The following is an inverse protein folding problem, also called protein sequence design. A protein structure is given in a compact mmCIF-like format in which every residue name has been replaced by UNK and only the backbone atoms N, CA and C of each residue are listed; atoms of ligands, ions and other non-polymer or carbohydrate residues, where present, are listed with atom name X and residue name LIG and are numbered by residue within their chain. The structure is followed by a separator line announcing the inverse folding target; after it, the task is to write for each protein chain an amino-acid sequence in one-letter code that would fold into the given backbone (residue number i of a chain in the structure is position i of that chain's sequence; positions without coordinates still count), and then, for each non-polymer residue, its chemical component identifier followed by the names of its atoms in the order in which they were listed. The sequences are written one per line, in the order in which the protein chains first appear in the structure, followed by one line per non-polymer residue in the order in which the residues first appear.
data_IF_078717905465
#
_entry.id   IF_078717905465
#
_cell.length_a   1.000
_cell.length_b   1.000
_cell.length_c   1.000
_cell.angle_alpha   90.00
_cell.angle_beta   90.00
_cell.angle_gamma   90.00
#
_symmetry.space_group_name_H-M   'P 1'
#
loop_
_entity.id
_entity.type
_entity.pdbx_description
1 polymer ?
#
# COMPACT_ATOMS: atom_id res chain seq x y z
N UNK A 1 -9.22 22.07 -58.35
CA UNK A 1 -9.14 20.47 -57.16
C UNK A 1 -9.46 20.41 -56.16
N UNK A 2 -10.74 21.29 -55.93
CA UNK A 2 -11.31 21.47 -54.23
C UNK A 2 -12.98 20.80 -54.81
N UNK A 3 -13.54 21.17 -56.27
CA UNK A 3 -15.08 21.51 -56.54
C UNK A 3 -15.48 19.88 -57.45
N UNK A 4 -14.50 19.87 -57.67
CA UNK A 4 -14.94 18.19 -58.03
C UNK A 4 -15.29 16.51 -57.32
N UNK A 5 -14.38 16.86 -56.39
CA UNK A 5 -14.10 15.94 -55.09
C UNK A 5 -15.64 16.09 -54.48
N UNK A 6 -15.56 17.61 -54.25
CA UNK A 6 -17.67 17.52 -53.83
C UNK A 6 -18.40 17.05 -54.33
N UNK A 7 -18.41 17.43 -55.61
CA UNK A 7 -19.42 17.01 -56.64
C UNK A 7 -19.62 15.40 -56.62
N UNK A 8 -18.29 14.61 -56.07
CA UNK A 8 -18.37 13.17 -56.45
C UNK A 8 -19.21 12.72 -54.94
N UNK A 9 -18.63 13.11 -54.06
CA UNK A 9 -19.65 12.99 -52.59
C UNK A 9 -20.80 12.97 -52.61
N UNK A 10 -21.22 14.28 -53.13
CA UNK A 10 -22.85 14.95 -53.37
C UNK A 10 -23.74 13.56 -54.18
N UNK A 11 -23.04 13.20 -55.34
CA UNK A 11 -23.58 11.59 -56.27
C UNK A 11 -24.14 11.00 -55.39
N UNK A 12 -22.91 10.65 -54.62
CA UNK A 12 -22.94 8.91 -53.61
C UNK A 12 -23.70 9.56 -52.40
N UNK A 13 -23.86 10.48 -51.99
CA UNK A 13 -24.69 10.67 -50.72
C UNK A 13 -26.41 10.85 -51.14
N UNK A 14 -26.87 11.26 -52.60
CA UNK A 14 -27.92 10.79 -52.77
C UNK A 14 -28.28 9.71 -53.54
N UNK A 15 -27.87 8.82 -54.25
CA UNK A 15 -27.54 7.62 -54.59
C UNK A 15 -28.12 6.74 -53.26
N UNK A 16 -27.74 6.79 -51.90
CA UNK A 16 -28.13 6.12 -51.07
C UNK A 16 -29.31 6.42 -49.71
N UNK A 17 -29.84 8.08 -50.54
CA UNK A 17 -31.25 8.33 -49.49
C UNK A 17 -32.30 7.51 -50.29
N UNK A 18 -32.22 7.58 -51.44
CA UNK A 18 -32.86 6.73 -52.75
C UNK A 18 -33.09 5.06 -52.28
N UNK A 19 -32.18 4.60 -51.68
CA UNK A 19 -32.46 3.48 -51.60
C UNK A 19 -33.30 3.05 -50.24
N UNK A 20 -33.20 3.68 -49.61
CA UNK A 20 -33.72 3.97 -47.98
C UNK A 20 -35.19 4.21 -48.08
N UNK A 21 -35.69 5.18 -49.27
CA UNK A 21 -37.08 5.56 -49.08
C UNK A 21 -37.90 4.48 -50.37
N UNK A 22 -37.48 3.16 -50.75
CA UNK A 22 -38.03 2.32 -51.73
C UNK A 22 -38.20 0.82 -51.47
N UNK A 23 -38.42 0.87 -50.35
CA UNK A 23 -39.11 -0.20 -49.32
C UNK A 23 -40.27 -0.29 -47.86
N UNK A 24 -41.45 0.12 -48.66
CA UNK A 24 -42.46 0.16 -47.89
C UNK A 24 -44.21 0.00 -48.81
N UNK A 25 -44.74 -1.30 -48.92
CA UNK A 25 -45.94 -0.94 -48.98
C UNK A 25 -46.19 -1.80 -50.36
N UNK A 26 -46.96 -3.14 -50.05
CA UNK A 26 -47.66 -3.77 -50.58
C UNK A 26 -48.30 -4.91 -49.52
N UNK A 27 -49.50 -4.82 -49.16
CA UNK A 27 -50.72 -5.09 -49.04
C UNK A 27 -51.13 -6.99 -49.17
N UNK A 28 -51.06 -7.11 -47.68
CA UNK A 28 -52.83 -7.55 -47.11
C UNK A 28 -53.56 -8.59 -47.16
N UNK A 29 -53.13 -10.04 -46.03
CA UNK A 29 -54.48 -10.65 -45.71
C UNK A 29 -54.20 -11.14 -44.18
N UNK A 30 -55.18 -11.34 -42.92
CA UNK A 30 -54.07 -11.83 -41.96
C UNK A 30 -54.78 -13.44 -41.66
N UNK A 31 -54.13 -13.72 -40.42
CA UNK A 31 -54.25 -15.03 -39.78
C UNK A 31 -52.81 -15.74 -39.68
N UNK A 32 -52.72 -16.38 -38.60
CA UNK A 32 -51.08 -17.36 -38.45
C UNK A 32 -50.27 -16.60 -37.83
N UNK A 33 -50.11 -15.61 -36.84
CA UNK A 33 -49.22 -15.01 -35.72
C UNK A 33 -49.72 -15.80 -34.50
N UNK A 34 -50.77 -16.45 -33.98
CA UNK A 34 -50.90 -17.00 -32.97
C UNK A 34 -50.73 -18.31 -32.62
N UNK A 35 -49.51 -18.78 -33.26
CA UNK A 35 -49.33 -20.82 -33.02
C UNK A 35 -47.79 -21.00 -33.05
N UNK A 36 -46.84 -19.37 -33.04
CA UNK A 36 -45.42 -19.67 -33.86
C UNK A 36 -44.66 -19.27 -32.24
N UNK A 37 -45.44 -18.49 -31.29
CA UNK A 37 -44.83 -18.23 -30.25
C UNK A 37 -45.45 -18.93 -28.89
N UNK A 38 -46.76 -19.77 -28.89
CA UNK A 38 -46.77 -20.83 -28.36
C UNK A 38 -46.03 -21.87 -28.00
N UNK A 39 -45.02 -22.57 -29.38
CA UNK A 39 -44.27 -24.05 -29.25
C UNK A 39 -43.21 -23.84 -28.82
N UNK A 40 -42.57 -22.76 -28.51
CA UNK A 40 -40.88 -22.43 -27.79
C UNK A 40 -41.46 -22.32 -26.21
N UNK A 41 -42.28 -22.18 -25.67
CA UNK A 41 -42.88 -22.30 -24.33
C UNK A 41 -43.24 -23.09 -23.54
N UNK A 42 -43.37 -24.20 -24.59
CA UNK A 42 -44.09 -25.62 -24.31
C UNK A 42 -42.52 -26.87 -24.16
N UNK A 43 -41.83 -26.67 -24.61
CA UNK A 43 -40.52 -27.57 -24.91
C UNK A 43 -39.19 -27.69 -23.59
N UNK A 44 -39.67 -26.58 -22.67
CA UNK A 44 -38.70 -26.44 -21.75
C UNK A 44 -39.22 -26.81 -20.14
N UNK A 45 -40.36 -27.66 -20.42
CA UNK A 45 -41.23 -27.99 -19.06
C UNK A 45 -40.94 -29.60 -18.99
N UNK A 46 -40.17 -30.25 -19.38
CA UNK A 46 -40.06 -31.99 -19.32
C UNK A 46 -38.60 -32.38 -18.87
N UNK A 47 -37.71 -31.41 -18.52
CA UNK A 47 -36.38 -32.01 -18.47
C UNK A 47 -35.70 -30.86 -16.98
N UNK A 48 -36.61 -30.59 -16.06
CA UNK A 48 -35.94 -29.74 -14.87
C UNK A 48 -36.44 -30.92 -13.53
N UNK A 49 -35.52 -31.77 -13.26
CA UNK A 49 -35.13 -32.16 -12.22
C UNK A 49 -35.11 -30.79 -10.91
N UNK A 50 -36.75 -30.82 -10.15
CA UNK A 50 -36.60 -30.33 -9.26
C UNK A 50 -35.61 -30.11 -8.41
N UNK A 51 -34.11 -29.86 -8.29
CA UNK A 51 -33.24 -29.32 -7.41
C UNK A 51 -33.56 -28.10 -6.81
N UNK A 52 -34.15 -28.28 -5.46
CA UNK A 52 -34.14 -26.67 -4.75
C UNK A 52 -33.06 -25.95 -5.34
N UNK A 53 -33.35 -24.54 -6.03
CA UNK A 53 -32.35 -23.35 -6.59
C UNK A 53 -31.96 -22.84 -4.74
N UNK A 54 -30.79 -23.59 -4.44
CA UNK A 54 -29.57 -23.34 -3.36
C UNK A 54 -30.04 -22.10 -2.55
N UNK A 55 -30.22 -22.41 -1.43
CA UNK A 55 -29.99 -21.16 -0.40
C UNK A 55 -29.26 -20.11 -1.32
N UNK A 56 -29.34 -19.02 -0.30
CA UNK A 56 -28.15 -18.01 -0.30
C UNK A 56 -27.33 -18.23 0.29
N UNK A 57 -26.31 -18.72 -0.71
CA UNK A 57 -25.03 -18.88 0.29
C UNK A 57 -25.02 -17.65 0.36
N UNK A 58 -24.01 -17.57 1.57
CA UNK A 58 -23.70 -16.41 1.90
C UNK A 58 -22.17 -16.75 0.76
N UNK A 59 -21.85 -15.69 0.02
CA UNK A 59 -20.50 -15.18 -0.35
C UNK A 59 -19.75 -15.16 0.64
N UNK A 60 -18.80 -16.05 1.37
CA UNK A 60 -17.89 -15.88 2.49
C UNK A 60 -17.76 -14.70 2.11
N UNK A 61 -17.65 -13.42 2.55
CA UNK A 61 -17.09 -12.28 2.33
C UNK A 61 -15.60 -12.78 2.86
N UNK A 62 -14.85 -12.74 2.10
CA UNK A 62 -13.37 -13.72 1.53
C UNK A 62 -12.61 -12.66 2.56
N UNK A 63 -12.51 -13.12 3.63
CA UNK A 63 -11.37 -12.43 4.88
C UNK A 63 -10.47 -11.57 4.07
N UNK A 64 -9.78 -10.65 4.67
CA UNK A 64 -8.79 -9.94 3.89
C UNK A 64 -7.39 -10.88 3.51
N UNK A 65 -6.92 -12.33 3.82
CA UNK A 65 -5.86 -13.01 4.07
C UNK A 65 -6.55 -13.88 2.83
N UNK A 66 -7.62 -13.86 2.07
CA UNK A 66 -8.02 -14.49 0.62
C UNK A 66 -7.09 -13.77 -0.32
N UNK A 67 -6.86 -12.93 0.12
CA UNK A 67 -5.79 -11.59 -0.76
C UNK A 67 -4.62 -12.46 -0.64
N UNK A 68 -4.21 -13.01 0.15
CA UNK A 68 -2.73 -13.99 -0.05
C UNK A 68 -2.62 -14.65 -1.56
N UNK A 69 -1.03 -14.00 -1.23
CA UNK A 69 -0.64 -14.42 -2.72
C UNK A 69 -0.51 -13.30 -3.58
N UNK A 70 -0.91 -12.29 -3.91
CA UNK A 70 -1.05 -11.41 -4.74
C UNK A 70 0.07 -10.60 -4.81
N UNK A 71 0.49 -10.52 -5.92
CA UNK A 71 1.72 -9.77 -6.66
C UNK A 71 1.86 -8.18 -6.51
N UNK A 72 2.61 -7.65 -6.55
CA UNK A 72 2.92 -5.83 -6.66
C UNK A 72 2.10 -5.37 -7.89
N UNK A 73 1.68 -6.32 -8.75
CA UNK A 73 0.98 -6.24 -10.36
C UNK A 73 -0.42 -6.04 -10.08
N UNK A 74 -1.04 -6.31 -9.42
CA UNK A 74 -2.44 -6.78 -9.16
C UNK A 74 -2.97 -5.62 -8.45
N UNK A 75 -3.06 -4.33 -9.34
CA UNK A 75 -3.36 -3.42 -8.74
C UNK A 75 -5.23 -3.23 -8.10
N UNK A 76 -6.06 -4.17 -8.55
CA UNK A 76 -6.98 -4.39 -7.52
C UNK A 76 -7.16 -5.40 -6.34
N UNK A 77 -6.06 -5.85 -6.10
CA UNK A 77 -6.08 -6.64 -4.96
C UNK A 77 -4.82 -5.65 -3.92
N UNK A 78 -4.20 -4.92 -4.41
CA UNK A 78 -3.15 -4.30 -3.64
C UNK A 78 -4.18 -2.87 -2.92
N UNK A 79 -4.84 -2.45 -3.62
CA UNK A 79 -5.50 -1.30 -3.58
C UNK A 79 -6.71 -2.04 -2.19
N UNK A 80 -7.39 -3.50 -3.06
CA UNK A 80 -8.25 -3.48 -1.25
C UNK A 80 -7.38 -3.78 0.12
N UNK A 81 -5.89 -4.38 -0.36
CA UNK A 81 -5.52 -4.30 0.96
C UNK A 81 -4.76 -3.22 1.95
N UNK A 82 -4.95 -1.69 0.88
CA UNK A 82 -4.30 -0.74 1.45
C UNK A 82 -5.61 -0.28 1.91
N UNK A 83 -6.87 -0.35 0.98
CA UNK A 83 -7.98 0.27 1.93
C UNK A 83 -8.57 -0.60 3.13
N UNK A 84 -7.96 -1.71 3.49
CA UNK A 84 -8.20 -2.56 4.80
C UNK A 84 -7.43 -1.63 5.87
N UNK A 85 -6.08 -1.92 5.78
CA UNK A 85 -5.04 -1.71 6.10
C UNK A 85 -4.92 0.11 6.97
N UNK A 86 -5.30 0.49 6.01
CA UNK A 86 -5.89 2.02 6.02
C UNK A 86 -7.16 2.30 6.42
N UNK A 87 -7.78 1.75 7.27
CA UNK A 87 -9.72 1.80 7.38
C UNK A 87 -9.84 3.05 8.05
N UNK A 88 -9.02 3.19 8.77
CA UNK A 88 -8.86 5.16 9.80
C UNK A 88 -8.61 6.21 9.09
N UNK A 89 -7.45 5.68 7.74
CA UNK A 89 -7.08 7.15 7.57
C UNK A 89 -6.94 7.07 5.85
N UNK A 90 -7.29 8.05 5.52
CA UNK A 90 -7.32 8.67 4.22
C UNK A 90 -5.87 8.25 3.04
N UNK A 91 -5.68 7.78 1.94
CA UNK A 91 -4.81 7.96 0.89
C UNK A 91 -5.30 8.46 -0.23
N UNK A 92 -4.89 9.23 -0.88
CA UNK A 92 -5.61 9.79 -2.27
C UNK A 92 -4.92 8.79 -3.61
N UNK A 93 -4.13 8.45 -3.68
CA UNK A 93 -3.31 6.83 -4.59
C UNK A 93 -2.37 6.15 -4.17
N UNK A 94 -2.12 5.28 -4.88
CA UNK A 94 -0.77 4.64 -4.69
C UNK A 94 -0.42 4.10 -6.36
N UNK A 95 1.05 4.20 -6.36
CA UNK A 95 1.91 3.70 -7.41
C UNK A 95 2.14 1.96 -7.26
N UNK A 96 2.39 1.35 -8.32
CA UNK A 96 2.71 0.04 -8.60
C UNK A 96 4.31 0.09 -8.66
N UNK A 97 5.55 -0.36 -8.39
CA UNK A 97 6.46 -0.07 -9.26
C UNK A 97 7.06 -1.77 -9.14
N UNK A 98 6.88 -2.06 -10.58
CA UNK A 98 7.00 -3.53 -11.15
C UNK A 98 8.03 -3.23 -12.60
N UNK A 99 8.37 -2.39 -12.62
CA UNK A 99 9.70 -2.56 -13.64
C UNK A 99 10.79 -3.26 -13.74
N UNK A 100 11.07 -2.85 -12.55
CA UNK A 100 12.54 -3.19 -11.70
C UNK A 100 12.87 -3.59 -10.42
N UNK A 101 13.68 -4.45 -10.36
CA UNK A 101 13.44 -4.75 -9.02
C UNK A 101 14.30 -3.68 -8.00
N UNK A 102 14.08 -3.05 -6.82
CA UNK A 102 12.98 -4.22 -6.03
C UNK A 102 11.70 -3.53 -6.37
N UNK A 103 10.66 -4.25 -5.71
CA UNK A 103 9.79 -4.07 -6.17
C UNK A 103 9.23 -3.86 -5.41
N UNK A 104 7.66 -2.42 -5.60
CA UNK A 104 7.43 -1.78 -4.46
C UNK A 104 6.43 -0.98 -4.54
N UNK A 105 5.68 -1.01 -3.48
CA UNK A 105 4.32 0.33 -3.90
C UNK A 105 4.22 1.56 -2.94
N UNK A 106 3.74 2.57 -3.88
CA UNK A 106 4.03 4.06 -2.95
C UNK A 106 2.63 5.13 -2.95
N UNK A 107 2.38 4.85 -1.65
CA UNK A 107 1.09 5.36 -0.98
C UNK A 107 0.84 6.75 -0.80
N UNK A 108 0.40 7.91 -1.75
CA UNK A 108 0.28 8.95 -1.75
C UNK A 108 -0.96 9.42 -0.54
N UNK A 109 -0.76 10.35 0.58
CA UNK A 109 -1.76 10.51 0.92
C UNK A 109 -1.50 12.25 1.54
N UNK A 110 -2.44 12.46 1.97
CA UNK A 110 -2.58 14.07 2.49
C UNK A 110 -1.50 14.80 3.58
N UNK A 111 -1.38 13.78 4.32
CA UNK A 111 -0.66 14.28 5.50
C UNK A 111 0.14 12.23 5.95
N UNK A 112 1.78 12.42 6.56
CA UNK A 112 2.35 11.01 6.83
C UNK A 112 1.36 10.86 7.84
N UNK A 113 0.73 9.40 8.13
CA UNK A 113 0.58 8.87 9.30
C UNK A 113 1.22 8.34 10.13
N UNK A 114 1.00 7.83 11.60
CA UNK A 114 1.94 7.38 12.79
C UNK A 114 2.48 6.25 12.10
N UNK A 115 4.19 6.13 12.90
CA UNK A 115 4.65 4.70 12.31
C UNK A 115 4.13 3.52 12.91
N UNK A 116 3.35 3.63 14.01
CA UNK A 116 2.25 2.24 14.08
C UNK A 116 1.42 1.76 12.82
N UNK A 117 1.02 2.62 12.52
CA UNK A 117 0.15 2.37 11.54
C UNK A 117 0.92 2.19 10.19
N UNK A 118 1.82 3.13 9.84
CA UNK A 118 2.42 2.57 8.63
C UNK A 118 3.58 1.29 8.51
N UNK A 119 3.81 0.57 9.67
CA UNK A 119 4.17 -0.55 9.95
C UNK A 119 3.19 -1.68 9.74
N UNK A 120 2.05 -1.30 10.09
CA UNK A 120 0.53 -2.56 10.24
C UNK A 120 0.69 -2.07 8.76
N UNK A 121 0.56 -1.22 8.05
CA UNK A 121 0.30 -1.29 6.28
C UNK A 121 1.41 -2.39 6.02
N UNK A 122 2.50 -2.00 6.15
CA UNK A 122 3.87 -2.94 5.81
C UNK A 122 3.60 -4.38 5.96
N UNK A 123 3.23 -4.35 6.99
CA UNK A 123 3.19 -6.26 7.44
C UNK A 123 2.09 -6.89 6.49
N UNK A 124 0.74 -5.74 6.68
CA UNK A 124 -0.35 -6.48 5.71
C UNK A 124 0.08 -6.63 4.22
N UNK A 125 0.81 -5.67 3.48
CA UNK A 125 2.05 -5.84 2.12
C UNK A 125 2.54 -7.05 2.17
N UNK A 126 3.52 -7.46 3.37
CA UNK A 126 4.30 -8.51 2.96
C UNK A 126 3.96 -9.29 3.39
N UNK A 127 2.79 -9.74 3.91
CA UNK A 127 1.96 -11.18 3.97
C UNK A 127 0.98 -11.69 2.99
N UNK A 128 0.55 -10.52 2.68
CA UNK A 128 -0.42 -10.94 1.61
C UNK A 128 0.39 -10.56 0.30
N UNK A 129 1.12 -9.97 -0.22
CA UNK A 129 1.84 -9.64 -1.94
C UNK A 129 3.21 -10.29 -1.41
N UNK A 130 3.16 -11.09 -2.69
CA UNK A 130 4.42 -11.93 -2.46
C UNK A 130 6.37 -11.25 -2.79
N UNK A 131 5.68 -10.31 -3.97
CA UNK A 131 6.96 -10.04 -4.33
C UNK A 131 7.38 -8.38 -3.86
N UNK A 132 6.73 -7.99 -2.95
CA UNK A 132 7.26 -6.49 -1.94
C UNK A 132 7.82 -6.53 -1.39
N UNK A 133 9.19 -5.70 -1.66
CA UNK A 133 10.53 -5.41 -1.21
C UNK A 133 10.08 -4.27 -0.22
N UNK A 134 9.30 -3.21 -0.69
CA UNK A 134 9.49 -1.77 0.06
C UNK A 134 7.96 -1.44 0.13
N UNK A 135 7.30 -0.86 0.82
CA UNK A 135 6.69 0.28 0.80
C UNK A 135 7.25 1.87 0.86
N UNK A 136 6.60 2.62 0.49
CA UNK A 136 7.16 4.31 0.71
C UNK A 136 5.69 4.87 1.05
N UNK A 137 5.85 5.33 2.07
CA UNK A 137 4.33 6.52 1.87
C UNK A 137 4.92 8.28 1.78
N UNK A 138 4.39 8.63 0.78
CA UNK A 138 4.62 9.88 0.56
C UNK A 138 3.60 11.18 0.92
N UNK A 139 3.55 12.05 1.80
CA UNK A 139 2.14 13.34 1.90
C UNK A 139 3.37 14.66 1.75
N UNK A 140 2.89 16.02 1.36
CA UNK A 140 3.49 17.09 1.02
C UNK A 140 5.06 17.05 0.97
N UNK A 141 5.17 16.37 -0.16
CA UNK A 141 6.93 16.19 -0.57
C UNK A 141 8.07 15.51 0.64
N UNK A 142 7.40 15.18 1.90
CA UNK A 142 8.50 14.15 2.68
C UNK A 142 7.58 13.05 2.60
N UNK A 143 8.36 11.97 2.49
CA UNK A 143 8.04 10.52 2.43
C UNK A 143 9.24 9.38 3.93
N UNK A 144 8.43 8.42 3.93
CA UNK A 144 9.00 7.45 4.61
C UNK A 144 8.94 5.87 4.19
N UNK A 145 9.42 5.24 3.87
CA UNK A 145 10.27 4.18 3.00
C UNK A 145 10.77 3.04 4.10
N UNK A 146 9.97 1.71 4.35
CA UNK A 146 9.78 0.90 4.98
C UNK A 146 10.15 -0.44 4.21
N UNK A 147 11.37 -0.87 4.46
CA UNK A 147 11.85 -2.53 3.89
C UNK A 147 11.34 -3.30 4.49
N UNK A 148 11.31 -4.61 3.46
CA UNK A 148 11.12 -5.60 3.98
C UNK A 148 12.68 -6.37 4.79
N UNK A 149 13.26 -5.76 4.96
CA UNK A 149 14.47 -6.19 5.25
C UNK A 149 14.97 -5.54 6.52
N UNK A 150 14.22 -4.57 7.20
CA UNK A 150 13.81 -3.74 8.43
C UNK A 150 13.31 -4.97 9.20
N UNK A 151 12.81 -5.51 8.55
CA UNK A 151 11.73 -7.04 9.85
C UNK A 151 11.92 -8.52 9.44
N UNK A 152 13.15 -8.55 8.90
CA UNK A 152 14.05 -9.71 9.07
C UNK A 152 13.78 -10.81 9.89
N UNK A 153 13.54 -10.71 11.02
CA UNK A 153 12.78 -11.59 12.23
C UNK A 153 11.70 -12.04 12.05
N UNK A 154 10.61 -11.71 11.82
CA UNK A 154 9.47 -11.91 11.25
C UNK A 154 9.74 -12.57 9.79
N UNK A 155 8.95 -13.85 9.84
CA UNK A 155 8.59 -14.68 8.91
C UNK A 155 7.04 -14.09 8.44
N UNK A 156 6.76 -13.63 7.35
CA UNK A 156 5.80 -12.96 7.45
C UNK A 156 4.57 -14.48 6.26
N UNK A 157 5.58 -15.23 5.89
CA UNK A 157 5.20 -16.36 5.08
C UNK A 157 4.55 -16.82 6.42
N UNK A 158 5.03 -17.54 7.20
CA UNK A 158 4.01 -18.33 8.54
C UNK A 158 2.70 -17.64 8.80
N UNK A 159 2.67 -16.46 8.88
CA UNK A 159 1.41 -15.56 9.54
C UNK A 159 0.15 -16.19 8.58
N UNK A 160 -0.52 -16.91 9.43
CA UNK A 160 -2.01 -17.25 8.72
C UNK A 160 -3.19 -16.40 8.75
N UNK A 161 -3.11 -15.87 9.64
CA UNK A 161 -4.31 -15.77 10.72
C UNK A 161 -4.04 -13.98 11.05
N UNK A 162 -5.18 -13.39 10.75
CA UNK A 162 -5.43 -11.97 11.68
C UNK A 162 -4.90 -11.35 12.28
N UNK A 163 -5.34 -12.60 13.73
CA UNK A 163 -5.00 -11.96 15.05
C UNK A 163 -3.94 -11.78 15.34
N UNK A 164 -2.94 -13.03 14.78
CA UNK A 164 -1.54 -13.03 14.60
C UNK A 164 -0.42 -11.83 13.53
N UNK A 165 -1.34 -11.59 12.49
CA UNK A 165 -0.96 -10.57 12.33
C UNK A 165 -0.91 -8.93 12.89
N UNK A 166 -2.11 -8.81 13.18
CA UNK A 166 -2.55 -7.53 14.03
C UNK A 166 -2.12 -7.90 15.38
N UNK A 167 -2.06 -9.28 16.12
CA UNK A 167 -0.89 -9.36 16.99
C UNK A 167 0.40 -8.95 17.10
N UNK A 168 1.40 -8.64 15.77
CA UNK A 168 2.29 -8.60 15.25
C UNK A 168 3.03 -7.21 15.78
N UNK A 169 3.31 -6.67 16.87
CA UNK A 169 3.79 -5.68 17.42
C UNK A 169 4.53 -4.42 16.36
N UNK A 170 4.42 -3.69 16.23
CA UNK A 170 5.23 -2.54 15.27
C UNK A 170 6.86 -2.84 15.74
N UNK A 171 7.81 -2.53 15.33
CA UNK A 171 9.21 -2.27 15.75
C UNK A 171 9.08 -0.98 16.46
N UNK A 172 9.73 -0.57 17.31
CA UNK A 172 9.73 1.16 17.20
C UNK A 172 10.60 0.65 16.19
N UNK A 173 10.40 2.13 15.16
CA UNK A 173 11.06 2.27 13.75
C UNK A 173 12.10 2.96 14.26
N UNK A 174 12.39 3.70 15.62
CA UNK A 174 14.00 3.56 15.55
C UNK A 174 14.93 1.85 16.52
N UNK A 175 15.26 1.65 15.44
CA UNK A 175 16.51 0.60 15.37
C UNK A 175 16.69 -0.79 16.13
N UNK A 176 17.39 -1.07 15.58
CA UNK A 176 17.87 -2.75 16.05
C UNK A 176 18.19 -2.93 17.39
N UNK A 177 16.92 -3.37 18.31
CA UNK A 177 16.99 -3.31 19.92
C UNK A 177 18.38 -3.58 20.80
N UNK A 178 18.99 -4.53 20.49
CA UNK A 178 20.18 -5.26 21.00
C UNK A 178 21.22 -4.92 20.88
N UNK A 179 22.30 -4.75 19.28
CA UNK A 179 23.05 -4.25 18.91
C UNK A 179 23.48 -2.99 19.61
N UNK A 180 22.41 -2.26 19.30
CA UNK A 180 22.33 -0.42 18.69
C UNK A 180 22.27 -0.41 20.44
N UNK A 181 21.36 -1.02 20.98
CA UNK A 181 21.13 -0.72 22.93
C UNK A 181 22.39 -0.82 23.50
N UNK A 182 22.84 -2.13 23.10
CA UNK A 182 24.32 -2.53 23.78
C UNK A 182 25.49 -1.64 23.44
N UNK A 183 25.08 -0.85 22.31
CA UNK A 183 26.37 0.47 21.71
C UNK A 183 26.03 1.41 22.31
N UNK A 184 24.47 1.39 22.74
CA UNK A 184 23.79 3.00 23.14
C UNK A 184 24.01 2.84 24.62
N UNK A 185 24.29 1.93 25.35
CA UNK A 185 24.30 1.59 26.89
C UNK A 185 25.74 1.64 26.86
N UNK A 186 26.82 1.71 26.16
CA UNK A 186 28.32 1.75 26.28
C UNK A 186 28.36 3.16 25.88
N UNK A 187 28.10 3.91 25.08
CA UNK A 187 27.67 5.63 24.60
C UNK A 187 27.54 6.09 26.15
N UNK A 188 26.73 5.64 26.70
CA UNK A 188 26.35 6.12 27.76
C UNK A 188 26.84 6.40 29.38
N UNK A 189 27.95 5.26 29.01
CA UNK A 189 28.81 4.85 30.24
C UNK A 189 30.05 5.13 30.04
N UNK A 190 30.44 5.94 28.76
CA UNK A 190 31.54 6.03 27.81
C UNK A 190 31.88 7.45 27.55
N UNK A 191 30.57 8.06 27.43
CA UNK A 191 30.47 9.34 26.98
C UNK A 191 30.72 10.55 27.92
N UNK A 192 31.53 11.66 27.55
CA UNK A 192 32.35 12.93 28.36
C UNK A 192 30.90 13.78 28.54
N UNK A 193 31.17 14.63 29.91
CA UNK A 193 29.83 15.04 30.01
C UNK A 193 30.34 16.68 30.12
N UNK A 194 29.70 17.18 28.77
CA UNK A 194 30.05 18.81 28.45
C UNK A 194 28.48 19.81 29.29
N UNK A 195 29.11 20.85 29.89
CA UNK A 195 27.69 22.27 29.95
C UNK A 195 27.53 22.53 28.98
N UNK A 196 26.60 22.37 28.27
CA UNK A 196 25.65 23.17 27.24
C UNK A 196 24.51 23.81 27.66
N UNK A 197 24.09 24.85 27.21
CA UNK A 197 22.97 25.24 26.96
C UNK A 197 22.01 24.65 26.49
N UNK A 198 21.64 23.60 26.63
CA UNK A 198 20.51 23.01 26.19
C UNK A 198 18.79 23.30 25.59
N UNK A 199 19.30 24.26 24.72
CA UNK A 199 18.38 25.12 24.20
C UNK A 199 17.92 23.94 22.72
N UNK A 200 18.70 23.26 23.03
CA UNK A 200 17.98 22.13 21.55
C UNK A 200 17.07 21.67 22.06
N UNK A 201 15.71 22.33 20.59
CA UNK A 201 14.59 21.57 20.74
C UNK A 201 14.59 19.92 20.44
N UNK A 202 13.95 19.44 21.26
CA UNK A 202 13.76 18.08 21.43
C UNK A 202 13.24 17.87 20.20
N UNK A 203 12.55 18.57 19.46
CA UNK A 203 12.26 18.16 18.23
C UNK A 203 12.60 17.91 17.15
N UNK A 204 14.09 18.56 17.43
CA UNK A 204 15.03 18.34 16.08
C UNK A 204 16.07 17.24 16.05
N UNK A 205 16.14 16.40 16.85
CA UNK A 205 16.69 14.94 17.37
C UNK A 205 16.64 14.07 15.86
N UNK A 206 17.53 13.51 15.58
CA UNK A 206 17.91 12.94 14.43
C UNK A 206 17.06 11.24 15.11
N UNK A 207 17.31 10.92 16.28
CA UNK A 207 16.85 9.82 17.01
C UNK A 207 16.03 10.00 17.93
N UNK A 208 14.89 9.83 18.81
CA UNK A 208 14.80 8.94 20.61
C UNK A 208 14.25 7.74 20.48
N UNK A 209 15.01 7.46 21.78
CA UNK A 209 15.08 6.26 22.07
C UNK A 209 14.95 5.96 23.70
N UNK A 210 14.29 4.97 24.06
CA UNK A 210 14.20 4.76 25.51
C UNK A 210 15.27 3.40 26.08
N UNK A 211 15.75 4.10 27.22
CA UNK A 211 16.92 3.28 27.85
C UNK A 211 16.05 2.87 29.29
N UNK A 212 16.24 1.67 29.75
CA UNK A 212 15.89 1.68 31.16
C UNK A 212 14.96 2.46 31.81
N UNK A 213 13.55 3.02 30.97
CA UNK A 213 12.78 3.87 31.27
C UNK A 213 12.77 4.99 31.09
N UNK A 214 13.81 5.52 30.60
CA UNK A 214 14.72 6.84 30.71
C UNK A 214 14.69 7.40 29.01
N UNK A 215 14.17 8.62 28.73
CA UNK A 215 14.19 9.12 27.42
C UNK A 215 15.44 9.34 26.75
N UNK A 216 15.99 9.17 25.18
CA UNK A 216 17.12 9.89 25.48
C UNK A 216 16.77 10.55 23.67
N UNK A 217 17.91 11.92 23.39
CA UNK A 217 17.93 12.15 22.39
C UNK A 217 18.84 12.20 21.58
N UNK A 218 19.19 11.86 20.18
CA UNK A 218 20.51 12.10 19.69
C UNK A 218 20.81 12.94 18.29
N UNK A 219 22.21 13.18 18.27
CA UNK A 219 21.80 13.61 16.82
C UNK A 219 23.52 13.42 16.29
N UNK A 220 23.37 12.90 15.01
CA UNK A 220 24.79 12.48 14.66
C UNK A 220 25.28 13.62 13.11
N UNK A 221 26.00 14.38 13.68
CA UNK A 221 26.56 15.39 12.49
C UNK A 221 27.83 14.33 12.68
N UNK A 222 28.34 14.58 11.20
CA UNK A 222 29.74 14.24 10.67
C UNK A 222 31.01 15.51 12.14
N UNK A 223 31.68 14.48 12.78
CA UNK A 223 32.61 15.61 13.78
C UNK A 223 32.07 15.95 15.17
N UNK A 224 31.11 15.94 14.94
CA UNK A 224 29.93 16.31 16.63
C UNK A 224 28.71 15.32 16.69
N UNK A 225 28.45 14.51 17.21
CA UNK A 225 28.05 13.55 17.75
C UNK A 225 27.24 13.44 19.61
N UNK A 226 26.00 13.58 19.66
CA UNK A 226 25.80 13.82 21.24
C UNK A 226 25.18 13.55 21.35
N UNK A 227 24.67 13.14 22.91
CA UNK A 227 23.06 13.16 23.08
C UNK A 227 22.58 13.33 24.36
N UNK A 228 21.56 13.53 24.49
CA UNK A 228 20.86 14.44 26.19
C UNK A 228 19.80 13.45 26.34
N UNK A 229 19.60 13.20 28.14
CA UNK A 229 18.31 13.00 28.50
C UNK A 229 17.48 13.34 28.61
N UNK A 230 16.15 13.01 28.86
CA UNK A 230 15.21 13.74 29.02
C UNK A 230 14.67 14.62 30.58
N UNK A 231 15.34 14.05 31.52
CA UNK A 231 15.25 14.26 32.93
C UNK A 231 16.62 15.12 33.05
N UNK A 232 18.04 15.30 31.95
CA UNK A 232 19.04 16.34 31.82
C UNK A 232 18.54 17.60 31.40
N UNK A 233 18.24 18.78 31.67
CA UNK A 233 18.38 20.05 30.65
C UNK A 233 19.53 20.91 30.80
N UNK A 234 20.06 20.24 31.00
CA UNK A 234 21.71 21.03 30.85
C UNK A 234 23.35 20.37 30.63
N UNK A 235 22.97 18.90 30.35
CA UNK A 235 23.68 17.73 29.75
C UNK A 235 23.95 17.79 28.36
N UNK A 236 24.85 17.97 27.54
CA UNK A 236 25.47 17.15 26.48
C UNK A 236 26.35 15.63 26.64
N UNK A 237 25.97 14.55 26.40
CA UNK A 237 27.40 13.42 26.40
C UNK A 237 27.44 14.00 25.04
N UNK A 238 28.97 13.97 24.98
CA UNK A 238 29.70 13.56 23.58
C UNK A 238 29.87 11.66 23.56
N UNK A 239 29.47 11.66 22.32
CA UNK A 239 30.01 10.21 21.81
C UNK A 239 31.54 9.92 21.24
N UNK A 240 31.89 9.02 21.66
CA UNK A 240 33.52 8.38 21.08
C UNK A 240 33.55 8.74 19.90
N UNK A 241 34.44 8.57 18.81
CA UNK A 241 34.73 8.49 17.52
C UNK A 241 34.24 6.71 17.57
N UNK A 242 34.65 6.28 18.33
CA UNK A 242 34.34 4.32 17.88
C UNK A 242 33.10 4.15 17.85
N UNK A 243 32.44 4.78 18.89
CA UNK A 243 30.86 4.64 18.97
C UNK A 243 29.94 5.26 17.86
N UNK A 244 30.54 6.45 17.45
CA UNK A 244 29.85 6.88 16.33
C UNK A 244 30.04 5.86 14.98
N UNK A 245 31.44 5.46 14.60
CA UNK A 245 31.69 4.63 13.80
C UNK A 245 30.60 3.24 13.80
N UNK A 246 30.63 2.66 14.98
CA UNK A 246 29.58 1.25 15.12
C UNK A 246 28.17 1.71 14.97
N UNK A 247 27.79 3.02 15.46
CA UNK A 247 26.44 3.68 14.84
C UNK A 247 25.92 3.55 13.28
N UNK A 248 27.12 4.45 13.06
CA UNK A 248 27.25 4.47 11.63
C UNK A 248 27.10 3.52 10.85
N UNK A 249 27.88 2.31 11.34
CA UNK A 249 27.93 1.12 10.07
C UNK A 249 26.45 0.52 10.74
N UNK A 250 25.79 0.40 11.95
CA UNK A 250 24.69 -0.22 12.31
C UNK A 250 23.57 0.48 11.18
N UNK A 251 23.51 1.95 11.29
CA UNK A 251 22.50 2.52 10.55
C UNK A 251 22.95 2.78 8.89
N UNK A 252 23.69 2.40 8.64
CA UNK A 252 24.24 2.10 6.67
C UNK A 252 24.65 1.14 6.39
N UNK A 253 24.36 0.11 7.32
CA UNK A 253 24.11 -1.81 6.89
C UNK A 253 22.54 -1.85 6.64
N UNK A 254 21.71 -0.88 7.14
CA UNK A 254 20.29 -1.56 7.16
C UNK A 254 19.51 -0.30 6.26
#
# INVERSE_FOLDING_TARGET
MHEEVKASLNRIFEAELLQHKKKKARTWLPQLTMAGIIMVGLLLWASGTWTERTAYSPVEQGGILDLRGTYVGDNSRVGRILSYALSEESFDSFALQTKQQPYGIIVHMPTLIRDETQQKVAFYIWTLVQNADYIQFEANGENVTLTRKMFSTIDFSAIHDEATLNGTKPLPLNMQHEALTAVLVEAINTAQQEPAIVNLLVNDADYVFDVEGERYYLWLNEGESVFTKQSDTGLLYKLSAQTYQQLQALLIAN
#
